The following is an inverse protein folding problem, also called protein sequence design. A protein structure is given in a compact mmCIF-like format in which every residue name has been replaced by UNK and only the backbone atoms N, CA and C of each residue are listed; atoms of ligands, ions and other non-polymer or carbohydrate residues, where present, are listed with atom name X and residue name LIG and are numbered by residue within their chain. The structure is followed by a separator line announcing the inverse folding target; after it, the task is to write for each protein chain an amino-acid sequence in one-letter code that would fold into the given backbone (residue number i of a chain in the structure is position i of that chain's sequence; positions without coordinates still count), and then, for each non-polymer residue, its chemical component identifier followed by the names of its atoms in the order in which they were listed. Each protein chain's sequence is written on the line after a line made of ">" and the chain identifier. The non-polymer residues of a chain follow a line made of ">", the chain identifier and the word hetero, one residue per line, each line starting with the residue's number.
data_IF_959141496344
#
_entry.id   IF_959141496344
#
_cell.length_a   1.000
_cell.length_b   1.000
_cell.length_c   1.000
_cell.angle_alpha   90.00
_cell.angle_beta   90.00
_cell.angle_gamma   90.00
#
_symmetry.space_group_name_H-M   'P 1'
#
loop_
_entity.id
_entity.type
_entity.pdbx_description
1 polymer ?
#
# COMPACT_ATOMS: atom_id res chain seq x y z
N UNK A 1 19.49 -12.90 -6.27
CA UNK A 1 17.73 -13.29 -5.58
C UNK A 1 17.54 -11.93 -5.25
N UNK A 2 15.96 -12.18 -4.97
CA UNK A 2 15.41 -10.32 -4.83
C UNK A 2 15.39 -10.38 -3.19
N UNK A 3 16.03 -8.79 -3.11
CA UNK A 3 16.12 -8.42 -2.03
C UNK A 3 15.39 -6.90 -1.63
N UNK A 4 14.66 -6.43 -3.05
CA UNK A 4 13.34 -5.33 -2.67
C UNK A 4 12.39 -5.36 -3.48
N UNK A 5 11.02 -5.25 -3.01
CA UNK A 5 9.78 -5.16 -3.61
C UNK A 5 9.55 -3.42 -3.66
N UNK A 6 9.13 -3.12 -4.82
CA UNK A 6 8.40 -2.17 -4.95
C UNK A 6 7.46 -1.92 -5.71
N UNK A 7 6.15 -1.16 -4.13
CA UNK A 7 4.95 -1.16 -4.54
C UNK A 7 4.07 -0.02 -4.80
N UNK A 8 3.23 0.10 -6.23
CA UNK A 8 1.92 1.12 -6.00
C UNK A 8 1.24 0.75 -4.71
N UNK A 9 0.50 2.00 -4.54
CA UNK A 9 -1.12 1.91 -3.87
C UNK A 9 -1.79 1.87 -5.04
N UNK A 10 -2.42 2.64 -5.05
CA UNK A 10 -3.78 2.87 -6.16
C UNK A 10 -4.18 1.75 -7.37
N UNK A 11 -4.39 1.00 -7.26
CA UNK A 11 -4.97 -0.52 -7.95
C UNK A 11 -3.56 -1.65 -7.97
N UNK A 12 -3.18 -0.95 -7.11
CA UNK A 12 -1.84 -2.76 -6.40
C UNK A 12 -2.39 -2.92 -4.87
N UNK A 13 -1.94 -1.92 -3.87
CA UNK A 13 -2.32 -2.12 -2.39
C UNK A 13 -3.60 -1.92 -2.58
N UNK A 14 -4.45 -0.98 -2.88
CA UNK A 14 -6.16 -0.73 -3.41
C UNK A 14 -6.32 -1.27 -4.47
N UNK A 15 -7.37 -1.48 -4.64
CA UNK A 15 -8.23 -2.23 -5.69
C UNK A 15 -8.94 -0.95 -6.23
N UNK A 16 -8.04 0.32 -6.49
CA UNK A 16 -8.12 1.31 -7.27
C UNK A 16 -9.02 2.44 -7.04
N UNK A 17 -10.06 2.08 -5.94
CA UNK A 17 -11.21 3.05 -6.19
C UNK A 17 -10.45 4.46 -5.24
N UNK A 18 -11.46 5.07 -5.03
CA UNK A 18 -11.40 6.57 -4.72
C UNK A 18 -12.49 6.77 -3.85
N UNK A 19 -12.18 7.11 -2.42
CA UNK A 19 -13.43 7.12 -2.09
C UNK A 19 -13.19 8.49 -1.30
N UNK A 20 -14.62 9.25 -1.35
CA UNK A 20 -14.67 10.43 -0.69
C UNK A 20 -15.59 11.00 0.24
N UNK A 21 -15.42 11.70 1.70
CA UNK A 21 -16.32 11.56 2.53
C UNK A 21 -16.71 12.87 2.38
N UNK A 22 -18.06 13.33 3.10
CA UNK A 22 -18.69 14.29 2.63
C UNK A 22 -18.21 15.43 3.04
N UNK A 23 -16.96 15.78 4.17
CA UNK A 23 -16.20 16.30 4.34
C UNK A 23 -15.17 17.06 3.68
N UNK A 24 -14.52 16.03 2.35
CA UNK A 24 -13.69 16.39 1.75
C UNK A 24 -12.25 15.39 2.00
N UNK A 25 -12.34 14.13 2.98
CA UNK A 25 -11.62 13.52 3.37
C UNK A 25 -11.03 12.69 2.19
N UNK A 26 -10.08 11.27 2.50
CA UNK A 26 -10.48 11.05 1.76
C UNK A 26 -9.48 9.03 2.23
N UNK A 27 -10.79 8.05 1.87
CA UNK A 27 -11.06 6.93 2.34
C UNK A 27 -9.63 5.90 1.56
N UNK A 28 -8.86 5.52 1.74
CA UNK A 28 -8.29 3.60 1.07
C UNK A 28 -8.43 2.87 1.69
N UNK A 29 -9.27 1.39 0.81
CA UNK A 29 -8.86 0.16 1.71
C UNK A 29 -8.46 -0.38 1.35
N UNK A 30 -7.94 -1.34 2.01
CA UNK A 30 -6.64 -2.33 1.87
C UNK A 30 -6.84 -3.73 2.25
N UNK A 31 -5.82 -4.90 1.60
CA UNK A 31 -6.27 -6.19 2.17
C UNK A 31 -5.31 -6.47 3.31
N UNK A 32 -5.87 -7.11 4.53
CA UNK A 32 -4.77 -7.90 5.59
C UNK A 32 -4.41 -8.62 5.86
N UNK A 33 -4.50 -9.31 4.42
CA UNK A 33 -3.26 -10.39 3.69
C UNK A 33 -2.15 -10.10 3.03
N UNK A 34 -2.08 -8.79 2.35
CA UNK A 34 -1.53 -8.18 1.73
C UNK A 34 -0.31 -7.23 3.31
N UNK A 35 -1.14 -7.12 3.96
CA UNK A 35 0.13 -6.51 5.02
C UNK A 35 0.42 -7.63 6.08
N UNK A 36 -0.12 -8.87 5.80
CA UNK A 36 1.07 -10.03 6.95
C UNK A 36 1.67 -10.54 5.85
N UNK A 37 1.56 -10.73 4.36
CA UNK A 37 2.95 -10.70 3.10
C UNK A 37 4.23 -9.91 3.33
N UNK A 38 3.19 -8.62 3.56
CA UNK A 38 4.73 -7.65 3.77
C UNK A 38 5.39 -7.78 4.77
N UNK A 39 4.65 -7.74 5.95
CA UNK A 39 5.12 -8.20 7.28
C UNK A 39 6.42 -9.15 6.99
N UNK A 40 5.91 -10.45 6.94
CA UNK A 40 6.53 -11.48 6.20
C UNK A 40 7.73 -11.03 5.71
N UNK A 41 7.52 -10.77 4.90
CA UNK A 41 8.83 -10.46 3.66
C UNK A 41 10.08 -9.59 4.67
N UNK A 42 9.54 -8.32 5.63
CA UNK A 42 10.48 -7.75 6.29
C UNK A 42 11.05 -9.00 7.51
N UNK A 43 10.51 -9.80 7.70
CA UNK A 43 10.97 -10.83 9.13
C UNK A 43 12.50 -11.30 8.09
N UNK A 44 12.30 -11.26 6.85
CA UNK A 44 13.17 -12.31 6.53
C UNK A 44 14.53 -10.75 5.89
N UNK A 45 14.32 -9.58 7.02
CA UNK A 45 16.03 -9.29 6.63
C UNK A 45 15.49 -8.19 5.42
N UNK A 46 14.42 -8.22 4.22
CA UNK A 46 14.26 -7.84 2.87
C UNK A 46 13.67 -6.60 3.40
N UNK A 47 13.78 -6.03 2.21
CA UNK A 47 12.98 -3.90 2.22
C UNK A 47 11.67 -4.09 0.96
N UNK A 48 11.13 -2.98 1.80
CA UNK A 48 10.14 -2.77 0.88
C UNK A 48 9.86 -1.20 0.22
N UNK A 49 9.76 -0.41 -0.87
CA UNK A 49 9.30 0.79 -1.27
C UNK A 49 8.14 1.14 -1.48
N UNK A 50 7.56 1.71 -1.12
CA UNK A 50 6.15 2.10 -1.57
C UNK A 50 6.50 3.29 -2.60
N UNK A 51 5.89 3.42 -3.85
CA UNK A 51 6.29 4.41 -5.09
C UNK A 51 4.75 4.53 -5.45
N UNK A 52 4.17 5.80 -4.87
CA UNK A 52 2.85 6.37 -5.47
C UNK A 52 2.46 7.71 -5.87
N UNK A 53 2.15 8.28 -6.51
CA UNK A 53 1.61 9.45 -7.30
C UNK A 53 0.67 10.02 -6.88
N UNK A 54 0.16 9.31 -5.72
CA UNK A 54 -0.93 10.53 -5.24
C UNK A 54 -0.18 10.38 -3.47
N UNK A 55 -0.32 12.07 -3.04
CA UNK A 55 -0.45 12.19 -1.80
C UNK A 55 -1.29 12.05 -0.82
N UNK A 56 -1.06 11.42 0.20
CA UNK A 56 -2.52 11.06 0.87
C UNK A 56 -2.64 11.33 2.45
N UNK A 57 -2.68 12.68 2.76
CA UNK A 57 -1.99 12.99 4.44
C UNK A 57 -2.93 11.90 5.12
N UNK A 58 -2.04 11.04 6.12
CA UNK A 58 -2.43 10.43 6.90
C UNK A 58 -3.19 10.94 7.70
#
# INVERSE_FOLDING_TARGET
>A
MTELIFLDVDGCLTDGKIIYTSNGEFIKEFDVKDGAAIEAWLKLGKKIAIITGRNCPC
#
